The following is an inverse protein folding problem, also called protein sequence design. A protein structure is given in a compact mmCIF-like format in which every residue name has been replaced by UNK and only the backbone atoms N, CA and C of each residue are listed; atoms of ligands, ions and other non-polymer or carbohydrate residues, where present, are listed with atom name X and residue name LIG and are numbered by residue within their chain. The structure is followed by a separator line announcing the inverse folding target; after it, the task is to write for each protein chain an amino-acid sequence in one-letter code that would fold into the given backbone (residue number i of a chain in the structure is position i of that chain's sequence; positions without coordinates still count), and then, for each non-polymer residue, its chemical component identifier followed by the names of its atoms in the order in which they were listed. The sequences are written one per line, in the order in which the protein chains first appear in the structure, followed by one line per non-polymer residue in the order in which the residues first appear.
data_IF_642802502659
#
_entry.id   IF_642802502659
#
_cell.length_a   1.000
_cell.length_b   1.000
_cell.length_c   1.000
_cell.angle_alpha   90.00
_cell.angle_beta   90.00
_cell.angle_gamma   90.00
#
_symmetry.space_group_name_H-M   'P 1'
#
loop_
_entity.id
_entity.type
_entity.pdbx_description
1 polymer ?
#
# COMPACT_ATOMS: atom_id res chain seq x y z
N UNK A 1 15.00 -3.79 6.64
CA UNK A 1 15.49 -5.39 5.60
C UNK A 1 16.64 -5.10 5.08
N UNK A 2 17.69 -6.24 5.04
CA UNK A 2 18.73 -6.06 4.09
C UNK A 2 18.72 -7.72 3.88
N UNK A 3 19.02 -7.65 2.31
CA UNK A 3 19.38 -9.40 1.91
C UNK A 3 20.18 -9.53 1.85
N UNK A 4 20.91 -10.67 2.33
CA UNK A 4 22.20 -11.26 2.33
C UNK A 4 22.66 -11.85 1.17
N UNK A 5 21.70 -13.18 1.28
CA UNK A 5 21.83 -14.01 0.12
C UNK A 5 20.37 -14.45 -0.30
N UNK A 6 20.83 -15.07 -1.61
CA UNK A 6 19.64 -15.47 -2.39
C UNK A 6 20.29 -16.81 -3.06
N UNK A 7 20.04 -18.06 -3.18
CA UNK A 7 19.91 -19.55 -4.05
C UNK A 7 18.62 -20.00 -4.45
N UNK A 8 18.67 -19.82 -5.77
CA UNK A 8 17.68 -19.94 -6.79
C UNK A 8 18.44 -21.12 -7.87
N UNK A 9 18.06 -22.33 -7.38
CA UNK A 9 18.11 -23.46 -8.00
C UNK A 9 17.52 -23.71 -9.33
N UNK A 10 16.21 -23.60 -9.30
CA UNK A 10 15.52 -23.42 -10.93
C UNK A 10 14.43 -23.07 -10.86
N UNK A 11 14.22 -21.72 -11.13
CA UNK A 11 13.20 -21.11 -11.72
C UNK A 11 12.69 -20.54 -12.55
N UNK A 12 12.33 -21.11 -13.78
CA UNK A 12 12.10 -20.30 -15.31
C UNK A 12 13.07 -20.81 -16.20
N UNK A 13 13.79 -19.41 -16.58
CA UNK A 13 15.17 -19.61 -17.01
C UNK A 13 16.29 -19.07 -15.92
N UNK A 14 16.28 -19.18 -14.88
CA UNK A 14 17.51 -19.02 -13.93
C UNK A 14 17.46 -20.24 -13.60
N UNK A 15 18.67 -20.61 -13.65
CA UNK A 15 19.28 -21.91 -13.45
C UNK A 15 20.31 -21.42 -12.32
N UNK A 16 20.91 -22.40 -11.19
CA UNK A 16 21.63 -22.53 -10.39
C UNK A 16 22.13 -20.97 -10.20
N UNK A 17 20.91 -19.70 -9.70
CA UNK A 17 21.03 -18.54 -9.77
C UNK A 17 21.53 -18.59 -8.18
N UNK A 18 22.64 -17.77 -7.65
CA UNK A 18 23.63 -17.39 -6.59
C UNK A 18 23.97 -15.91 -6.35
N UNK A 19 23.51 -15.46 -5.05
CA UNK A 19 23.54 -13.87 -5.32
C UNK A 19 23.96 -13.45 -3.65
N UNK A 20 25.25 -13.18 -3.35
CA UNK A 20 25.79 -12.75 -2.34
C UNK A 20 25.59 -11.28 -2.40
N UNK A 21 24.92 -11.06 -1.37
CA UNK A 21 24.26 -8.89 -1.07
C UNK A 21 25.31 -8.16 -0.53
N UNK A 22 26.10 -7.06 -0.87
CA UNK A 22 27.43 -7.20 0.21
C UNK A 22 25.72 -5.91 0.82
N UNK A 23 26.82 -6.05 2.28
CA UNK A 23 25.48 -4.92 3.20
C UNK A 23 26.58 -3.63 2.95
N UNK A 24 27.60 -3.34 3.38
CA UNK A 24 28.07 -2.23 3.15
C UNK A 24 29.29 -1.51 2.13
N UNK A 25 29.35 -0.46 1.93
CA UNK A 25 30.42 -0.01 0.83
C UNK A 25 31.74 -0.63 1.30
N UNK A 26 32.58 -1.16 0.73
CA UNK A 26 33.78 -1.01 1.24
C UNK A 26 34.74 0.36 1.22
N UNK A 27 35.04 0.47 2.03
CA UNK A 27 36.35 1.85 1.89
C UNK A 27 37.36 1.37 0.45
N UNK A 28 37.49 2.77 0.17
CA UNK A 28 38.30 2.66 -1.82
C UNK A 28 39.47 2.29 -0.94
N UNK A 29 40.96 2.06 -1.57
CA UNK A 29 41.61 1.47 -0.86
C UNK A 29 42.63 2.37 -1.18
N UNK A 30 43.29 3.30 0.10
CA UNK A 30 43.26 5.08 0.26
C UNK A 30 43.07 6.12 0.74
N UNK A 31 41.56 5.65 1.33
CA UNK A 31 40.92 6.72 1.62
C UNK A 31 41.49 6.42 3.43
N UNK A 32 41.64 7.56 4.08
CA UNK A 32 42.07 7.41 5.51
C UNK A 32 41.09 6.54 6.49
N UNK A 33 41.91 5.98 7.46
CA UNK A 33 40.59 5.17 8.17
C UNK A 33 40.22 5.64 9.14
N UNK A 34 39.03 6.62 8.82
CA UNK A 34 37.75 7.14 9.87
C UNK A 34 36.25 7.36 9.53
N UNK A 35 35.81 6.47 8.61
CA UNK A 35 34.55 6.17 8.12
C UNK A 35 33.45 5.46 7.98
N UNK A 36 32.83 5.34 9.30
CA UNK A 36 32.32 4.18 9.01
C UNK A 36 31.38 4.00 7.98
N UNK A 37 31.76 2.11 7.77
CA UNK A 37 31.01 1.16 7.14
C UNK A 37 29.41 2.53 6.29
N UNK A 38 29.28 2.61 5.20
CA UNK A 38 28.01 3.36 4.38
C UNK A 38 27.04 1.85 4.24
N UNK A 39 25.71 1.63 4.83
CA UNK A 39 25.14 0.42 5.02
C UNK A 39 24.95 0.78 3.12
N UNK A 40 25.04 -0.29 2.33
CA UNK A 40 24.66 -0.27 1.29
C UNK A 40 22.54 -0.08 1.50
N UNK A 41 21.84 0.66 0.68
CA UNK A 41 20.28 0.52 0.67
C UNK A 41 19.34 0.30 -0.57
N UNK A 42 20.54 0.37 -1.74
CA UNK A 42 19.84 0.05 -3.03
C UNK A 42 20.50 -0.91 -3.89
N UNK A 43 20.32 -1.74 -4.41
CA UNK A 43 21.03 -2.51 -5.26
C UNK A 43 20.62 -2.32 -6.76
N UNK A 44 21.15 -2.38 -7.88
CA UNK A 44 20.86 -2.51 -9.15
C UNK A 44 21.32 -3.34 -10.23
N UNK A 45 20.77 -4.75 -10.31
CA UNK A 45 20.65 -5.14 -11.63
C UNK A 45 20.61 -4.78 -12.82
N UNK A 46 21.87 -5.12 -14.01
CA UNK A 46 21.98 -4.48 -14.79
C UNK A 46 22.09 -5.42 -15.74
N UNK A 47 21.40 -5.20 -16.90
CA UNK A 47 21.88 -6.74 -18.40
C UNK A 47 21.24 -6.38 -19.51
N UNK A 48 21.28 -7.27 -20.58
CA UNK A 48 20.29 -7.28 -21.72
C UNK A 48 18.91 -7.84 -21.50
N UNK A 49 18.03 -7.56 -22.68
CA UNK A 49 16.97 -7.95 -22.65
C UNK A 49 16.68 -9.52 -22.89
N UNK A 50 15.65 -10.46 -22.22
CA UNK A 50 15.72 -11.33 -22.03
C UNK A 50 16.75 -12.52 -20.93
N UNK A 51 17.70 -11.98 -20.02
CA UNK A 51 18.77 -12.19 -19.01
C UNK A 51 17.91 -12.69 -18.17
N UNK A 52 16.45 -12.94 -17.60
CA UNK A 52 16.18 -13.49 -16.75
C UNK A 52 15.90 -12.37 -15.66
N UNK A 53 16.39 -11.05 -16.02
CA UNK A 53 15.73 -9.96 -14.85
C UNK A 53 14.58 -9.68 -14.34
N UNK A 54 13.49 -10.01 -14.80
CA UNK A 54 11.83 -9.74 -14.90
C UNK A 54 11.89 -11.22 -14.17
N UNK A 55 12.42 -12.08 -14.43
CA UNK A 55 12.32 -13.26 -13.66
C UNK A 55 12.86 -13.62 -12.01
N UNK A 56 13.54 -13.17 -11.96
CA UNK A 56 14.38 -12.69 -10.44
C UNK A 56 13.16 -12.17 -9.52
N UNK A 57 12.66 -11.18 -10.10
CA UNK A 57 11.48 -9.56 -9.58
C UNK A 57 10.99 -10.71 -8.99
N UNK A 58 10.23 -11.82 -10.25
CA UNK A 58 9.26 -12.34 -9.60
C UNK A 58 9.18 -13.71 -9.05
N UNK A 59 10.80 -13.89 -9.04
CA UNK A 59 11.05 -15.17 -7.39
C UNK A 59 10.97 -14.43 -6.75
N UNK A 60 11.51 -13.15 -6.17
CA UNK A 60 11.60 -12.40 -4.96
C UNK A 60 10.02 -12.42 -4.33
N UNK A 61 9.25 -11.96 -4.91
CA UNK A 61 7.85 -11.61 -5.32
C UNK A 61 7.04 -12.78 -4.65
N UNK A 62 7.41 -13.92 -5.52
CA UNK A 62 6.66 -15.59 -5.37
C UNK A 62 6.78 -15.89 -3.85
N UNK A 63 8.18 -15.53 -3.04
CA UNK A 63 9.02 -16.09 -2.01
C UNK A 63 8.66 -15.49 -0.71
N UNK A 64 8.02 -13.80 -1.03
CA UNK A 64 7.57 -13.17 -0.26
C UNK A 64 5.76 -13.69 0.00
N UNK A 65 5.74 -13.43 -1.09
CA UNK A 65 4.19 -13.71 -0.89
C UNK A 65 3.34 -14.99 -0.72
N UNK A 66 4.10 -16.07 -1.21
CA UNK A 66 4.14 -17.25 -0.22
C UNK A 66 4.14 -17.25 1.00
N UNK A 67 5.35 -16.77 1.75
CA UNK A 67 5.36 -16.75 3.04
C UNK A 67 4.39 -15.94 3.93
N UNK A 68 4.25 -14.87 3.67
CA UNK A 68 3.27 -13.59 3.90
C UNK A 68 1.76 -14.57 4.08
N UNK A 69 1.18 -15.39 3.29
CA UNK A 69 0.15 -15.93 2.97
C UNK A 69 0.12 -17.10 3.45
N UNK A 70 1.13 -17.35 4.50
CA UNK A 70 1.26 -18.63 4.98
C UNK A 70 0.59 -19.78 3.95
N UNK A 71 1.33 -20.04 3.00
CA UNK A 71 1.36 -21.15 2.14
C UNK A 71 3.05 -21.80 1.48
N UNK A 72 2.30 -23.05 1.32
CA UNK A 72 3.48 -24.00 0.71
C UNK A 72 4.18 -22.85 -0.11
N UNK A 73 5.79 -23.75 -0.24
CA UNK A 73 6.95 -23.16 -1.11
C UNK A 73 6.04 -23.61 -2.74
N UNK A 74 6.20 -22.40 -3.48
CA UNK A 74 6.10 -22.99 -5.13
C UNK A 74 7.06 -22.78 -5.92
N UNK A 75 8.56 -22.72 -5.41
CA UNK A 75 9.65 -23.14 -5.69
C UNK A 75 10.75 -23.45 -5.02
N UNK A 76 11.95 -24.14 -5.39
CA UNK A 76 13.11 -23.80 -4.55
C UNK A 76 13.77 -22.90 -4.31
N UNK A 77 14.36 -23.09 -3.00
CA UNK A 77 15.28 -21.33 -2.81
C UNK A 77 15.99 -21.25 -1.53
N UNK A 78 17.26 -20.85 -1.32
CA UNK A 78 17.74 -20.85 -0.16
C UNK A 78 17.82 -18.97 0.07
N UNK A 79 17.14 -18.03 1.08
CA UNK A 79 16.85 -16.65 1.67
C UNK A 79 17.43 -16.76 2.59
N UNK A 80 18.11 -15.64 2.80
CA UNK A 80 18.99 -14.94 4.09
C UNK A 80 18.77 -13.39 4.06
N UNK A 81 18.76 -12.84 5.01
CA UNK A 81 17.99 -11.41 5.39
C UNK A 81 18.56 -11.05 6.66
N UNK A 82 18.94 -9.67 6.67
CA UNK A 82 18.71 -9.16 8.50
C UNK A 82 17.51 -8.30 8.34
N UNK A 83 16.71 -8.41 9.46
CA UNK A 83 15.09 -7.84 9.83
C UNK A 83 15.39 -7.12 10.92
N UNK A 84 15.28 -6.58 11.73
CA UNK A 84 15.05 -5.89 13.37
C UNK A 84 16.15 -6.22 14.02
N UNK A 85 17.30 -6.13 13.94
CA UNK A 85 18.62 -7.00 14.72
C UNK A 85 18.79 -8.45 14.25
N UNK A 86 17.63 -9.56 13.81
CA UNK A 86 17.64 -10.37 13.90
C UNK A 86 17.81 -11.25 12.46
N UNK A 87 18.76 -12.29 12.19
CA UNK A 87 18.99 -12.91 10.91
C UNK A 87 18.25 -14.04 10.73
N UNK A 88 17.39 -14.10 9.80
CA UNK A 88 16.15 -15.11 9.14
C UNK A 88 17.37 -15.33 7.44
N UNK A 89 16.82 -17.06 7.93
CA UNK A 89 17.72 -18.04 7.37
C UNK A 89 15.67 -18.70 6.76
N UNK A 90 15.87 -19.00 5.22
CA UNK A 90 14.45 -19.55 4.89
C UNK A 90 15.00 -20.46 3.45
N UNK A 91 14.57 -21.75 3.79
CA UNK A 91 14.83 -22.98 2.51
C UNK A 91 14.63 -23.30 2.32
N UNK A 92 13.58 -23.55 0.94
CA UNK A 92 12.05 -23.94 0.79
C UNK A 92 13.21 -25.33 0.01
N UNK A 93 13.03 -26.62 0.25
CA UNK A 93 13.09 -28.25 -0.74
C UNK A 93 11.91 -28.71 -0.79
N UNK A 94 11.12 -28.26 -2.36
CA UNK A 94 10.24 -28.98 -2.43
C UNK A 94 9.54 -30.66 -2.83
N UNK A 95 11.10 -31.22 -2.51
CA UNK A 95 11.15 -32.39 -2.96
C UNK A 95 11.22 -33.22 -1.43
N UNK A 96 11.59 -32.31 -0.47
CA UNK A 96 11.71 -33.11 1.26
C UNK A 96 10.69 -32.85 1.47
N UNK A 97 9.74 -31.52 1.66
CA UNK A 97 8.70 -31.18 2.39
C UNK A 97 7.96 -30.03 1.37
N UNK A 98 6.77 -29.91 1.73
CA UNK A 98 5.74 -28.61 0.85
C UNK A 98 6.40 -26.80 1.89
N UNK A 99 6.71 -27.19 2.75
CA UNK A 99 6.95 -25.68 3.65
C UNK A 99 8.54 -26.06 3.79
N UNK A 100 8.69 -24.58 3.84
CA UNK A 100 10.20 -23.99 3.71
C UNK A 100 10.38 -24.30 5.67
N UNK A 101 11.80 -24.74 5.50
CA UNK A 101 12.49 -24.48 6.79
C UNK A 101 13.20 -22.95 6.65
N UNK A 102 12.91 -22.99 8.03
CA UNK A 102 13.15 -21.24 8.55
C UNK A 102 14.02 -21.68 9.85
N UNK A 103 14.99 -20.59 10.01
CA UNK A 103 16.00 -20.19 11.08
C UNK A 103 15.73 -19.28 11.30
N UNK A 104 15.67 -18.49 12.67
CA UNK A 104 16.06 -17.28 13.15
C UNK A 104 17.15 -17.20 14.32
N UNK A 105 18.28 -16.35 14.17
CA UNK A 105 19.54 -16.71 14.73
C UNK A 105 20.11 -18.15 15.21
N UNK A 106 19.86 -19.05 14.25
CA UNK A 106 20.13 -20.19 14.03
C UNK A 106 19.22 -21.18 14.91
N UNK A 107 18.25 -20.68 15.29
CA UNK A 107 17.12 -21.48 16.11
C UNK A 107 16.08 -21.91 15.11
N UNK A 108 15.60 -22.99 14.94
CA UNK A 108 14.84 -23.69 13.78
C UNK A 108 13.57 -23.67 14.42
N UNK A 109 12.72 -22.43 13.43
CA UNK A 109 11.44 -22.37 13.65
C UNK A 109 10.48 -22.74 12.80
N UNK A 110 8.83 -22.48 13.24
CA UNK A 110 8.05 -22.87 12.23
C UNK A 110 7.91 -21.22 11.32
N UNK A 111 7.29 -21.73 10.11
CA UNK A 111 7.08 -20.46 8.93
C UNK A 111 6.08 -19.63 9.25
N UNK A 112 5.00 -19.87 10.47
CA UNK A 112 4.12 -19.11 11.33
C UNK A 112 4.77 -18.09 12.68
N UNK A 113 6.02 -18.25 12.58
CA UNK A 113 6.72 -17.81 13.39
C UNK A 113 7.31 -16.32 13.16
N UNK A 114 7.36 -16.47 11.43
CA UNK A 114 7.66 -14.86 10.82
C UNK A 114 6.70 -14.01 10.53
N UNK A 115 5.14 -14.71 10.65
CA UNK A 115 3.85 -13.78 10.62
C UNK A 115 3.18 -13.45 12.36
N UNK A 116 3.15 -13.52 13.30
CA UNK A 116 3.11 -13.75 14.42
C UNK A 116 3.69 -13.14 15.59
N UNK A 117 3.41 -12.35 16.15
CA UNK A 117 3.95 -11.59 17.09
C UNK A 117 3.61 -13.02 18.77
N UNK A 118 4.46 -12.38 19.46
CA UNK A 118 3.92 -13.45 20.56
C UNK A 118 2.44 -12.72 21.29
N UNK A 119 1.49 -13.76 21.54
CA UNK A 119 0.45 -13.51 22.32
C UNK A 119 0.64 -12.45 23.23
N UNK A 120 -0.26 -11.22 23.95
CA UNK A 120 0.20 -10.51 24.67
C UNK A 120 -0.03 -11.41 26.26
N UNK A 121 -0.61 -12.85 26.54
CA UNK A 121 -0.91 -13.19 27.47
C UNK A 121 0.24 -14.22 27.51
N UNK A 122 1.53 -14.33 26.63
CA UNK A 122 2.24 -15.48 26.66
C UNK A 122 3.76 -14.60 26.97
N UNK A 123 3.82 -15.44 28.72
CA UNK A 123 5.11 -15.03 29.27
C UNK A 123 6.21 -16.79 29.69
N UNK A 124 7.09 -16.76 29.47
CA UNK A 124 8.56 -15.63 28.66
C UNK A 124 7.67 -14.90 27.29
N UNK A 125 7.78 -13.92 27.25
CA UNK A 125 7.63 -13.72 25.78
C UNK A 125 8.98 -13.66 25.20
N UNK A 126 9.41 -14.35 24.00
CA UNK A 126 10.06 -14.36 22.87
C UNK A 126 11.03 -13.13 22.49
N UNK A 127 11.19 -12.18 22.94
CA UNK A 127 11.95 -11.17 22.76
C UNK A 127 12.60 -10.82 21.43
N UNK A 128 12.71 -11.97 20.46
CA UNK A 128 12.90 -12.17 19.26
C UNK A 128 11.74 -12.07 18.13
N UNK A 129 10.41 -12.40 18.73
CA UNK A 129 9.17 -12.66 17.97
C UNK A 129 8.51 -10.68 18.83
N UNK A 130 9.44 -9.91 18.52
CA UNK A 130 9.13 -8.55 18.41
C UNK A 130 8.57 -7.89 17.05
N UNK A 131 8.03 -6.76 16.41
CA UNK A 131 7.39 -7.13 15.20
C UNK A 131 7.87 -7.78 14.22
N UNK A 132 6.78 -8.53 13.75
CA UNK A 132 7.14 -9.42 12.64
C UNK A 132 8.55 -9.66 11.75
N UNK A 133 8.77 -11.14 11.76
CA UNK A 133 10.52 -11.28 11.24
C UNK A 133 10.31 -11.06 9.90
N UNK A 134 9.34 -10.40 8.79
CA UNK A 134 9.20 -9.86 7.21
C UNK A 134 8.98 -8.24 7.02
N UNK A 135 9.56 -7.93 6.03
CA UNK A 135 9.19 -6.77 5.44
C UNK A 135 7.75 -6.15 5.89
N UNK A 136 7.85 -5.05 6.57
CA UNK A 136 6.21 -4.55 6.78
C UNK A 136 5.69 -4.34 5.59
N UNK A 137 6.24 -4.22 4.39
CA UNK A 137 5.98 -3.62 2.79
C UNK A 137 6.70 -3.96 1.83
N UNK A 138 5.73 -4.96 0.99
CA UNK A 138 6.91 -5.25 -0.48
C UNK A 138 6.14 -4.51 -1.58
N UNK A 139 6.91 -3.27 -2.53
CA UNK A 139 6.03 -2.48 -3.22
C UNK A 139 7.16 -3.53 -4.62
N UNK A 140 6.41 -3.57 -5.82
CA UNK A 140 6.73 -4.11 -6.72
C UNK A 140 6.02 -2.68 -8.03
N UNK A 141 7.12 -2.20 -9.10
CA UNK A 141 7.44 -1.26 -9.85
C UNK A 141 7.74 -1.92 -11.22
N UNK A 142 6.97 -1.98 -11.79
CA UNK A 142 7.06 -2.46 -13.32
C UNK A 142 6.69 -1.77 -14.48
N UNK A 143 7.55 -0.95 -15.45
CA UNK A 143 7.57 -0.15 -16.47
C UNK A 143 7.11 -1.09 -17.25
N UNK A 144 5.81 -0.49 -18.39
CA UNK A 144 4.73 -1.44 -18.70
C UNK A 144 3.88 -2.10 -18.04
N UNK A 145 3.28 -2.91 -18.92
CA UNK A 145 2.01 -4.31 -18.43
C UNK A 145 2.61 -5.86 -18.40
N UNK A 146 2.94 -6.13 -17.24
CA UNK A 146 3.42 -7.54 -16.97
C UNK A 146 2.21 -8.27 -15.82
N UNK A 147 1.63 -9.03 -16.56
CA UNK A 147 -0.27 -9.56 -15.81
C UNK A 147 0.84 -10.94 -14.96
N UNK A 148 1.79 -11.71 -15.15
CA UNK A 148 2.42 -12.48 -14.33
C UNK A 148 2.92 -11.67 -13.17
N UNK A 149 4.01 -10.66 -13.20
CA UNK A 149 4.20 -10.30 -11.73
C UNK A 149 2.88 -9.61 -11.21
N UNK A 150 1.54 -9.12 -11.78
CA UNK A 150 0.68 -8.13 -11.06
C UNK A 150 -0.10 -9.63 -11.04
N UNK A 151 -0.26 -10.82 -11.12
CA UNK A 151 -1.26 -11.69 -10.50
C UNK A 151 -0.54 -12.17 -9.17
N UNK A 152 0.97 -11.55 -8.66
CA UNK A 152 1.16 -12.51 -7.58
C UNK A 152 0.23 -11.20 -6.68
N UNK A 153 0.05 -10.33 -7.03
CA UNK A 153 -0.40 -9.15 -6.45
C UNK A 153 -2.01 -9.81 -5.37
N UNK A 154 -2.94 -9.90 -6.49
CA UNK A 154 -4.22 -10.05 -6.26
C UNK A 154 -4.59 -10.58 -5.51
N UNK A 155 -4.02 -11.78 -4.50
CA UNK A 155 -4.42 -12.23 -3.13
C UNK A 155 -4.78 -11.23 -2.15
N UNK A 156 -3.58 -10.45 -2.15
CA UNK A 156 -2.95 -9.23 -0.99
C UNK A 156 -4.29 -8.51 -1.08
N UNK A 157 -4.57 -7.86 -2.65
CA UNK A 157 -5.89 -7.20 -2.65
C UNK A 157 -7.19 -7.49 -2.23
N UNK A 158 -6.98 -8.55 -2.82
CA UNK A 158 -8.80 -9.39 -2.60
C UNK A 158 -8.76 -9.56 -0.71
N UNK A 159 -7.93 -9.66 0.08
CA UNK A 159 -8.23 -9.90 0.89
C UNK A 159 -7.61 -8.27 2.03
N UNK A 160 -7.41 -7.32 1.68
CA UNK A 160 -7.21 -6.18 1.61
C UNK A 160 -9.02 -5.87 1.80
N UNK A 161 -9.32 -6.52 0.26
CA UNK A 161 -11.07 -5.13 0.44
C UNK A 161 -11.85 -6.26 0.55
N UNK A 162 -11.50 -7.09 1.22
CA UNK A 162 -12.58 -8.08 2.06
C UNK A 162 -12.96 -7.65 3.18
N UNK A 163 -11.53 -7.76 4.39
CA UNK A 163 -11.11 -7.23 5.28
C UNK A 163 -11.35 -5.61 5.51
N UNK A 164 -12.23 -4.82 4.75
CA UNK A 164 -12.43 -3.37 4.77
C UNK A 164 -13.90 -3.76 4.28
N UNK A 165 -14.62 -4.39 4.03
CA UNK A 165 -15.99 -4.57 3.74
C UNK A 165 -16.13 -5.06 5.62
N UNK A 166 -15.65 -6.76 5.69
CA UNK A 166 -15.73 -6.62 6.86
C UNK A 166 -15.96 -5.71 8.23
N UNK A 167 -14.69 -5.40 8.35
CA UNK A 167 -14.40 -4.13 9.30
C UNK A 167 -15.98 -2.95 9.21
N UNK A 168 -16.42 -3.16 8.28
CA UNK A 168 -17.67 -2.07 7.77
C UNK A 168 -18.94 -2.62 8.80
N UNK A 169 -19.08 -4.35 8.44
CA UNK A 169 -20.37 -4.89 9.04
C UNK A 169 -20.13 -5.16 10.51
N UNK A 170 -18.80 -5.23 11.44
CA UNK A 170 -18.82 -5.29 12.34
C UNK A 170 -19.23 -3.90 13.24
N UNK A 171 -19.21 -2.51 12.11
CA UNK A 171 -19.51 -1.56 13.36
C UNK A 171 -20.98 -1.49 14.13
N UNK A 172 -21.68 -1.61 14.05
CA UNK A 172 -23.18 -1.77 15.24
C UNK A 172 -23.00 -3.61 14.96
N UNK A 173 -23.12 -4.35 16.02
CA UNK A 173 -23.69 -5.90 16.68
C UNK A 173 -24.77 -5.67 16.03
N UNK A 174 -25.46 -6.70 15.21
CA UNK A 174 -26.89 -6.55 15.10
C UNK A 174 -28.11 -6.44 16.27
N UNK A 175 -27.09 -7.14 17.29
CA UNK A 175 -28.02 -6.93 18.82
C UNK A 175 -28.21 -5.32 18.80
N UNK A 176 -27.17 -4.91 18.67
CA UNK A 176 -27.37 -2.79 19.09
C UNK A 176 -28.41 -2.51 18.18
N UNK A 177 -28.79 -2.80 16.83
CA UNK A 177 -29.28 -2.59 16.10
C UNK A 177 -31.09 -2.97 16.34
N UNK A 178 -31.23 -4.00 16.85
CA UNK A 178 -32.73 -4.96 17.00
C UNK A 178 -32.90 -4.42 18.17
N UNK A 179 -32.41 -3.91 19.14
CA UNK A 179 -32.56 -3.10 20.38
C UNK A 179 -32.50 -1.38 20.04
N UNK A 180 -32.48 -1.03 19.47
CA UNK A 180 -32.10 0.45 19.37
C UNK A 180 -33.19 1.89 19.56
N UNK A 181 -33.48 2.12 20.37
CA UNK A 181 -34.82 3.06 21.46
C UNK A 181 -33.77 4.16 20.81
N UNK A 182 -33.30 4.88 20.77
CA UNK A 182 -32.94 5.74 20.41
C UNK A 182 -32.56 6.73 22.24
N UNK A 183 -32.18 5.73 23.33
CA UNK A 183 -32.15 6.86 24.44
C UNK A 183 -30.56 7.04 24.86
N UNK A 184 -30.59 7.93 25.41
CA UNK A 184 -28.99 8.35 25.73
C UNK A 184 -27.84 7.17 26.18
N UNK A 185 -28.47 6.20 27.03
CA UNK A 185 -27.77 4.55 26.71
C UNK A 185 -27.33 4.25 25.19
N UNK A 186 -27.97 4.32 24.34
CA UNK A 186 -28.28 3.61 23.64
C UNK A 186 -27.27 4.65 21.98
N UNK A 187 -27.14 5.65 22.43
CA UNK A 187 -26.22 6.47 21.96
C UNK A 187 -24.99 6.60 22.49
N UNK A 188 -24.59 6.34 23.98
CA UNK A 188 -23.39 6.03 24.55
C UNK A 188 -23.16 4.59 23.87
N UNK A 189 -23.57 3.69 23.83
CA UNK A 189 -23.33 2.18 23.15
C UNK A 189 -22.85 2.41 22.27
N UNK A 190 -23.44 3.03 21.24
CA UNK A 190 -22.94 2.72 19.85
C UNK A 190 -21.23 4.01 19.54
N UNK A 191 -21.25 4.97 20.80
CA UNK A 191 -20.22 5.42 20.24
C UNK A 191 -18.68 5.11 21.66
N UNK A 192 -19.16 4.54 22.60
CA UNK A 192 -18.31 3.18 23.16
C UNK A 192 -17.66 2.70 21.95
N UNK A 193 -18.75 1.55 21.08
CA UNK A 193 -18.60 0.45 20.29
C UNK A 193 -17.55 1.08 19.05
N UNK A 194 -17.89 2.89 19.20
CA UNK A 194 -16.56 3.02 17.97
C UNK A 194 -15.62 3.53 18.32
N UNK A 195 -15.58 4.13 19.88
CA UNK A 195 -13.94 4.15 20.07
C UNK A 195 -13.19 2.86 20.29
N UNK A 196 -14.42 1.49 20.83
CA UNK A 196 -13.16 0.73 21.13
C UNK A 196 -13.05 -0.61 19.48
N UNK A 197 -13.59 -0.16 18.95
CA UNK A 197 -13.20 -0.33 17.50
C UNK A 197 -12.02 0.82 17.02
N UNK A 198 -12.26 1.80 17.21
CA UNK A 198 -10.97 2.62 16.28
C UNK A 198 -9.72 2.46 17.56
N UNK A 199 -9.77 1.56 18.95
CA UNK A 199 -8.84 1.30 19.61
C UNK A 199 -8.04 0.15 19.02
N UNK A 200 -9.22 -1.10 18.67
CA UNK A 200 -8.68 -2.06 18.16
C UNK A 200 -8.20 -1.59 16.97
N UNK A 201 -8.52 -1.25 15.84
CA UNK A 201 -7.84 -0.75 14.27
C UNK A 201 -6.38 0.39 15.05
N UNK A 202 -6.02 0.67 16.36
CA UNK A 202 -5.30 1.02 16.82
C UNK A 202 -4.00 0.09 17.00
N UNK A 203 -4.81 -0.84 17.78
CA UNK A 203 -3.99 -2.49 17.91
C UNK A 203 -3.63 -3.46 16.74
N UNK A 204 -4.32 -2.94 15.56
CA UNK A 204 -4.03 -4.11 14.65
C UNK A 204 -2.64 -3.27 13.84
N UNK A 205 -1.37 -2.61 14.38
CA UNK A 205 -0.65 -1.82 14.07
C UNK A 205 0.40 -1.73 12.78
N UNK A 206 0.19 -3.14 12.47
CA UNK A 206 0.90 -3.40 11.38
C UNK A 206 0.09 -3.80 10.00
N UNK A 207 -0.94 -3.97 9.68
CA UNK A 207 -1.98 -4.44 8.71
C UNK A 207 -3.41 -3.27 8.09
N UNK A 208 -2.45 -2.07 9.18
CA UNK A 208 -3.52 -0.59 7.82
C UNK A 208 -3.70 -0.61 6.56
N UNK A 209 -2.52 -1.13 6.26
CA UNK A 209 -2.32 -1.42 4.80
C UNK A 209 -2.05 -2.79 4.18
N UNK A 210 -2.09 -3.03 2.79
CA UNK A 210 -1.70 -4.54 2.31
C UNK A 210 -0.26 -4.48 2.19
N UNK A 211 0.47 -5.66 2.54
CA UNK A 211 2.18 -5.89 2.71
C UNK A 211 2.22 -5.88 1.32
N UNK A 212 1.69 -6.60 0.45
CA UNK A 212 2.24 -6.41 -1.06
C UNK A 212 1.78 -5.49 -2.25
N UNK A 213 2.40 -4.82 -2.95
CA UNK A 213 1.49 -3.30 -3.68
C UNK A 213 2.71 -4.01 -4.96
N UNK A 214 1.42 -3.71 -5.94
CA UNK A 214 1.77 -3.73 -7.69
C UNK A 214 1.16 -2.21 -7.73
N UNK A 215 2.35 -1.33 -7.68
CA UNK A 215 2.27 -0.27 -8.12
C UNK A 215 2.00 0.13 -9.42
N UNK A 216 0.80 0.43 -10.12
CA UNK A 216 0.35 1.23 -11.02
C UNK A 216 0.53 2.20 -11.20
N UNK A 217 -0.30 3.03 -12.52
CA UNK A 217 -0.31 4.64 -12.98
C UNK A 217 -0.92 5.35 -12.19
N UNK A 218 -1.88 5.14 -11.21
CA UNK A 218 -2.74 5.84 -10.35
C UNK A 218 -2.30 5.79 -9.07
N UNK A 219 -1.40 4.70 -8.36
CA UNK A 219 -0.63 5.04 -7.13
C UNK A 219 0.08 6.53 -7.32
N UNK A 220 0.44 6.98 -8.54
CA UNK A 220 1.67 7.97 -8.61
C UNK A 220 0.93 9.32 -7.87
N UNK A 221 -0.16 9.21 -8.23
CA UNK A 221 -1.00 10.48 -7.97
C UNK A 221 -1.89 10.46 -6.82
N UNK A 222 -2.17 9.36 -5.93
CA UNK A 222 -2.05 9.75 -4.35
C UNK A 222 -0.91 9.82 -3.75
N UNK A 223 0.01 9.43 -4.37
CA UNK A 223 1.11 9.33 -3.39
C UNK A 223 1.74 11.21 -3.64
N UNK A 224 1.47 11.30 -4.52
CA UNK A 224 1.59 12.59 -4.63
C UNK A 224 1.04 13.83 -4.30
N UNK A 225 -0.10 13.18 -3.84
CA UNK A 225 -1.45 14.12 -3.45
C UNK A 225 -0.93 14.13 -1.91
N UNK A 226 -0.38 12.31 -1.27
CA UNK A 226 0.22 12.39 0.36
C UNK A 226 1.24 13.25 0.50
N UNK A 227 2.56 13.16 -0.31
CA UNK A 227 3.19 14.19 -0.18
C UNK A 227 3.15 15.87 0.00
N UNK A 228 2.26 16.13 -1.02
CA UNK A 228 1.67 17.78 -0.73
C UNK A 228 0.81 18.18 -0.02
N UNK A 229 0.11 17.38 0.65
CA UNK A 229 -0.05 16.93 2.29
C UNK A 229 0.90 16.83 3.61
N UNK A 230 1.82 16.40 3.21
CA UNK A 230 2.49 16.11 4.06
C UNK A 230 3.79 17.23 4.40
N UNK A 231 4.26 17.63 5.33
CA UNK A 231 5.55 18.77 6.33
C UNK A 231 7.04 17.47 5.84
N UNK A 232 6.73 16.26 5.71
CA UNK A 232 8.23 15.49 5.50
C UNK A 232 9.44 16.28 4.67
N UNK A 233 10.44 16.70 5.34
CA UNK A 233 11.61 16.75 4.68
C UNK A 233 12.40 16.13 3.58
N UNK A 234 11.37 14.58 3.77
CA UNK A 234 12.34 13.73 2.51
C UNK A 234 11.22 14.20 1.05
N UNK A 235 9.76 14.09 1.65
CA UNK A 235 8.90 15.20 0.37
C UNK A 235 8.85 16.28 0.17
N UNK A 236 9.69 16.79 0.96
CA UNK A 236 9.80 18.39 0.38
C UNK A 236 10.98 18.18 -0.87
N UNK A 237 11.95 17.38 -0.59
CA UNK A 237 13.30 17.31 -1.09
C UNK A 237 12.94 16.85 -2.61
N UNK A 238 11.77 15.50 -2.49
CA UNK A 238 11.66 14.99 -3.86
C UNK A 238 10.66 15.73 -4.66
N UNK A 239 9.89 16.95 -4.08
CA UNK A 239 9.24 17.66 -5.25
C UNK A 239 10.21 18.67 -4.98
N UNK A 240 10.82 19.32 -4.60
CA UNK A 240 12.03 20.13 -4.75
C UNK A 240 12.73 19.44 -5.92
N UNK A 241 13.38 18.59 -6.32
CA UNK A 241 13.91 17.68 -7.17
C UNK A 241 12.95 17.46 -8.79
N UNK A 242 11.63 17.55 -8.27
CA UNK A 242 10.89 17.68 -9.23
C UNK A 242 10.28 18.81 -9.71
N UNK A 243 10.99 20.11 -9.54
CA UNK A 243 10.73 21.42 -9.59
C UNK A 243 9.48 21.39 -9.19
N UNK A 244 8.63 20.92 -8.38
CA UNK A 244 7.16 20.78 -8.16
C UNK A 244 7.39 21.81 -6.86
N UNK A 245 6.79 23.42 -7.06
CA UNK A 245 6.55 24.01 -5.91
C UNK A 245 5.20 24.16 -4.92
N UNK A 246 3.86 23.71 -5.72
CA UNK A 246 2.65 23.64 -4.67
C UNK A 246 1.82 22.98 -5.49
N UNK A 247 0.43 22.26 -5.04
CA UNK A 247 -0.46 21.75 -5.87
C UNK A 247 -1.26 23.07 -5.45
N UNK A 248 -1.82 23.06 -6.93
CA UNK A 248 -2.93 23.71 -7.47
C UNK A 248 -4.22 23.66 -7.01
N UNK A 249 -4.83 22.46 -7.22
CA UNK A 249 -6.18 21.57 -7.97
C UNK A 249 -6.16 20.65 -7.68
N UNK A 250 -7.14 19.88 -7.33
CA UNK A 250 -7.26 18.16 -8.07
C UNK A 250 -8.28 17.65 -8.10
N UNK A 251 -8.83 17.37 -9.36
CA UNK A 251 -10.48 16.76 -9.77
C UNK A 251 -10.19 15.08 -9.66
N UNK A 252 -10.85 14.88 -8.63
CA UNK A 252 -11.38 13.33 -8.28
C UNK A 252 -12.57 13.07 -9.50
N UNK A 253 -12.26 11.89 -10.08
CA UNK A 253 -13.25 10.92 -10.74
C UNK A 253 -13.68 9.86 -10.39
N UNK A 254 -14.70 10.01 -9.67
CA UNK A 254 -15.28 8.76 -9.66
C UNK A 254 -16.08 8.07 -10.41
N UNK A 255 -16.14 6.74 -10.40
CA UNK A 255 -17.20 5.99 -10.79
C UNK A 255 -18.04 5.01 -10.30
N UNK A 256 -19.14 4.56 -10.55
CA UNK A 256 -20.19 3.15 -10.05
C UNK A 256 -19.61 2.18 -10.04
N UNK A 257 -18.51 1.33 -9.33
CA UNK A 257 -18.09 0.12 -9.01
C UNK A 257 -18.59 -1.04 -9.74
N UNK A 258 -17.37 -1.81 -10.56
CA UNK A 258 -18.21 -2.97 -11.36
C UNK A 258 -19.11 -3.93 -10.73
N UNK A 259 -19.24 -4.23 -9.21
CA UNK A 259 -19.78 -5.20 -8.13
C UNK A 259 -20.57 -4.19 -8.08
N UNK A 260 -20.98 -3.18 -7.79
CA UNK A 260 -22.03 -2.70 -7.16
C UNK A 260 -23.15 -2.29 -8.45
N UNK A 261 -22.80 -2.16 -9.84
CA UNK A 261 -23.37 -2.01 -10.69
C UNK A 261 -24.05 -3.07 -11.52
N UNK A 262 -23.47 -4.23 -11.01
CA UNK A 262 -23.63 -5.61 -11.48
C UNK A 262 -24.87 -6.15 -10.75
N UNK A 263 -24.74 -6.04 -9.07
CA UNK A 263 -25.86 -5.89 -8.10
C UNK A 263 -26.80 -4.97 -8.61
N UNK A 264 -27.19 -3.73 -8.85
CA UNK A 264 -27.76 -2.85 -9.24
C UNK A 264 -28.40 -3.66 -10.67
N UNK A 265 -28.00 -3.91 -11.73
CA UNK A 265 -28.29 -4.44 -12.82
C UNK A 265 -28.73 -5.83 -12.73
N UNK A 266 -28.65 -6.84 -11.76
CA UNK A 266 -29.61 -7.77 -11.13
C UNK A 266 -30.56 -7.57 -10.27
N UNK A 267 -31.00 -6.56 -9.62
CA UNK A 267 -31.82 -6.11 -8.35
C UNK A 267 -31.60 -6.79 -7.38
N UNK A 268 -30.15 -7.25 -7.26
CA UNK A 268 -29.87 -7.72 -5.91
C UNK A 268 -28.66 -6.63 -4.89
N UNK A 269 -29.40 -5.79 -4.54
CA UNK A 269 -28.71 -5.08 -3.37
C UNK A 269 -29.38 -5.97 -2.34
N UNK A 270 -28.47 -6.13 -1.01
CA UNK A 270 -28.73 -6.61 0.27
C UNK A 270 -29.36 -5.75 0.92
N UNK A 271 -29.94 -6.11 1.94
CA UNK A 271 -30.59 -5.05 3.05
C UNK A 271 -29.46 -4.18 3.44
N UNK A 272 -28.53 -4.85 4.04
CA UNK A 272 -27.38 -3.88 4.58
C UNK A 272 -26.60 -3.36 3.84
N UNK A 273 -26.94 -3.37 3.02
CA UNK A 273 -26.45 -2.05 1.34
C UNK A 273 -26.69 -1.15 1.47
N UNK A 274 -28.41 -1.09 1.60
CA UNK A 274 -29.70 -0.16 1.43
C UNK A 274 -29.02 0.90 3.13
N UNK A 275 -28.64 -0.12 3.83
CA UNK A 275 -28.91 0.82 5.25
C UNK A 275 -27.50 1.34 5.52
N UNK A 276 -26.04 0.22 5.49
CA UNK A 276 -25.12 1.40 5.37
C UNK A 276 -24.32 2.32 4.72
N UNK A 277 -24.51 1.46 3.19
CA UNK A 277 -23.81 2.60 2.19
C UNK A 277 -24.36 3.95 1.81
N UNK A 278 -23.17 4.36 1.49
CA UNK A 278 -23.93 6.12 1.39
C UNK A 278 -24.46 6.30 -0.57
N UNK A 279 -25.84 6.50 0.01
CA UNK A 279 -26.51 6.32 -1.32
C UNK A 279 -25.96 7.78 -2.50
N UNK A 280 -24.88 8.64 -1.82
CA UNK A 280 -24.31 9.33 -2.69
C UNK A 280 -23.13 8.71 -3.75
N UNK A 281 -23.05 7.84 -2.90
CA UNK A 281 -21.77 6.97 -3.88
C UNK A 281 -21.92 5.39 -4.40
N UNK A 282 -23.09 5.55 -4.65
CA UNK A 282 -23.92 4.18 -5.49
C UNK A 282 -24.40 2.72 -3.59
N UNK A 283 -24.32 3.73 -2.85
CA UNK A 283 -24.05 2.76 -1.63
C UNK A 283 -22.95 1.98 -1.08
N UNK A 284 -22.06 1.97 -2.08
CA UNK A 284 -20.35 2.28 -1.34
C UNK A 284 -20.37 1.74 0.16
N UNK A 285 -19.80 0.58 0.29
CA UNK A 285 -19.60 0.41 2.29
C UNK A 285 -18.24 0.08 1.74
N UNK A 286 -17.78 0.01 3.39
CA UNK A 286 -16.24 0.40 3.86
C UNK A 286 -16.40 1.40 4.82
N UNK A 287 -16.14 1.56 5.93
CA UNK A 287 -15.60 2.45 6.92
C UNK A 287 -14.30 3.03 6.61
N UNK A 288 -13.86 2.53 5.92
CA UNK A 288 -12.37 3.34 5.20
C UNK A 288 -12.37 4.48 3.99
N UNK A 289 -13.93 3.45 3.65
CA UNK A 289 -13.33 4.20 2.07
C UNK A 289 -14.58 5.62 2.89
N UNK A 290 -16.23 5.17 3.14
CA UNK A 290 -16.99 6.00 3.31
C UNK A 290 -16.33 7.41 4.64
N UNK A 291 -15.68 7.30 5.34
CA UNK A 291 -15.20 8.28 5.83
C UNK A 291 -14.30 9.23 5.09
N UNK A 292 -13.40 8.68 4.01
CA UNK A 292 -12.56 9.68 2.96
C UNK A 292 -13.63 9.99 1.97
N UNK A 293 -14.28 9.34 1.87
CA UNK A 293 -15.78 10.23 0.41
C UNK A 293 -16.19 11.13 1.00
N UNK A 294 -16.81 11.26 2.40
CA UNK A 294 -17.60 12.31 3.01
C UNK A 294 -16.46 13.52 3.35
N UNK A 295 -15.38 13.51 3.62
CA UNK A 295 -14.80 14.75 3.80
C UNK A 295 -14.09 15.06 2.37
N UNK A 296 -14.27 14.38 1.45
CA UNK A 296 -13.64 14.44 0.19
C UNK A 296 -15.12 15.58 -0.45
N UNK A 297 -16.07 15.12 0.00
CA UNK A 297 -17.44 15.48 -0.56
C UNK A 297 -17.59 17.21 0.12
N UNK A 298 -17.55 17.17 1.60
CA UNK A 298 -17.38 18.71 2.41
C UNK A 298 -16.32 19.68 2.02
N UNK A 299 -14.78 19.10 1.20
CA UNK A 299 -13.56 20.27 0.53
C UNK A 299 -14.16 20.56 -0.76
N UNK A 300 -14.88 19.71 -1.73
CA UNK A 300 -15.46 19.58 -2.79
C UNK A 300 -16.42 20.96 -3.68
N UNK A 301 -15.91 21.49 -4.77
CA UNK A 301 -17.25 22.44 -5.26
C UNK A 301 -18.08 21.23 -6.40
N UNK A 302 -19.33 21.85 -6.15
CA UNK A 302 -20.39 21.61 -7.19
C UNK A 302 -20.18 19.97 -7.61
N UNK A 303 -20.67 18.72 -7.09
CA UNK A 303 -20.53 17.71 -7.57
C UNK A 303 -21.18 16.88 -8.74
N UNK A 304 -20.23 16.76 -10.12
CA UNK A 304 -20.99 16.66 -11.14
C UNK A 304 -21.31 15.13 -11.67
N UNK A 305 -22.57 14.80 -11.64
CA UNK A 305 -22.68 13.37 -12.18
C UNK A 305 -23.05 13.45 -13.57
N UNK A 306 -22.56 12.41 -14.10
CA UNK A 306 -22.74 12.18 -15.27
C UNK A 306 -22.53 10.67 -15.74
N UNK A 307 -23.44 10.44 -17.02
CA UNK A 307 -23.28 8.90 -17.02
C UNK A 307 -22.15 9.07 -18.86
N UNK A 308 -21.15 8.31 -18.53
CA UNK A 308 -20.66 8.43 -19.81
C UNK A 308 -19.89 6.65 -20.43
N UNK A 309 -20.35 6.62 -21.29
CA UNK A 309 -19.66 5.70 -22.43
C UNK A 309 -18.60 6.04 -22.53
N UNK A 310 -17.29 5.01 -21.77
CA UNK A 310 -15.94 4.75 -21.93
C UNK A 310 -15.73 3.49 -22.46
N UNK A 311 -14.55 3.65 -23.25
CA UNK A 311 -13.82 2.31 -23.41
C UNK A 311 -13.16 1.52 -22.83
N UNK A 312 -13.33 -0.03 -22.50
CA UNK A 312 -12.53 -0.71 -21.20
C UNK A 312 -11.40 -1.10 -22.22
N UNK A 313 -11.29 -1.10 -23.30
CA UNK A 313 -9.77 -1.98 -24.00
C UNK A 313 -9.90 -1.50 -25.45
N UNK A 314 -8.67 -1.64 -25.91
CA UNK A 314 -8.27 -0.91 -27.39
C UNK A 314 -9.06 -2.31 -28.36
N UNK A 315 -9.57 -3.28 -28.01
CA UNK A 315 -10.76 -3.83 -28.85
C UNK A 315 -12.31 -3.38 -29.13
N UNK A 316 -12.35 -2.07 -28.60
CA UNK A 316 -13.40 -1.13 -28.56
C UNK A 316 -14.57 -1.50 -28.04
N UNK A 317 -14.28 -2.18 -26.83
CA UNK A 317 -15.77 -2.69 -25.78
C UNK A 317 -15.88 -1.35 -25.26
N UNK A 318 -16.90 -1.07 -25.05
CA UNK A 318 -17.42 0.21 -24.72
C UNK A 318 -18.44 -0.25 -23.09
N UNK A 319 -18.28 0.67 -22.34
CA UNK A 319 -19.35 0.46 -21.13
C UNK A 319 -19.55 1.65 -20.47
N UNK A 320 -21.09 1.97 -20.19
CA UNK A 320 -22.02 2.70 -19.63
C UNK A 320 -21.43 3.14 -18.33
N UNK A 321 -21.10 4.29 -17.80
CA UNK A 321 -20.64 3.77 -16.18
C UNK A 321 -21.15 5.62 -15.81
N UNK A 322 -21.60 5.64 -14.95
CA UNK A 322 -22.15 6.80 -13.43
C UNK A 322 -21.18 6.94 -13.34
N UNK A 323 -20.48 8.37 -13.42
CA UNK A 323 -19.53 9.01 -13.01
C UNK A 323 -19.86 9.94 -11.66
N UNK A 324 -19.06 10.28 -11.17
CA UNK A 324 -19.07 12.04 -10.24
C UNK A 324 -17.93 12.11 -10.32
N UNK A 325 -17.86 13.83 -10.49
CA UNK A 325 -17.20 14.46 -10.39
C UNK A 325 -16.95 15.57 -9.50
N UNK A 326 -15.45 15.32 -8.36
CA UNK A 326 -15.33 16.05 -7.25
C UNK A 326 -14.32 17.12 -7.44
N UNK A 327 -14.04 18.17 -7.60
CA UNK A 327 -13.41 19.22 -8.31
C UNK A 327 -12.78 20.05 -6.40
N UNK A 328 -11.47 19.67 -6.55
CA UNK A 328 -10.89 20.81 -5.29
C UNK A 328 -10.23 21.51 -5.71
N UNK A 329 -10.92 22.89 -5.49
CA UNK A 329 -9.83 23.93 -6.08
C UNK A 329 -8.49 24.67 -6.10
N UNK A 330 -8.33 24.42 -4.39
CA UNK A 330 -7.36 25.39 -3.90
C UNK A 330 -6.60 24.41 -3.11
N UNK A 331 -5.37 25.13 -2.70
CA UNK A 331 -4.25 24.64 -1.81
C UNK A 331 -4.79 24.31 -0.55
N UNK A 332 -5.22 25.75 -0.24
CA UNK A 332 -6.24 25.38 0.94
C UNK A 332 -7.23 24.43 1.40
N UNK A 333 -7.62 24.13 0.17
CA UNK A 333 -9.06 23.27 0.39
C UNK A 333 -8.83 21.69 0.50
N UNK A 334 -7.08 21.41 -0.25
CA UNK A 334 -7.02 20.27 -0.23
C UNK A 334 -5.47 19.90 1.38
N UNK A 335 -5.46 21.00 1.59
CA UNK A 335 -5.10 21.06 3.25
C UNK A 335 -5.88 20.62 4.15
N UNK A 336 -6.99 21.21 4.05
CA UNK A 336 -8.26 21.03 4.76
C UNK A 336 -8.87 19.93 4.55
N UNK A 337 -8.41 18.90 3.43
CA UNK A 337 -8.87 18.01 3.13
C UNK A 337 -7.36 17.00 4.14
N UNK A 338 -6.65 16.59 3.93
CA UNK A 338 -5.27 16.26 4.81
C UNK A 338 -5.88 16.71 5.90
N UNK A 339 -5.77 17.71 6.55
CA UNK A 339 -6.44 17.67 7.99
C UNK A 339 -7.49 16.97 8.61
N UNK A 340 -8.36 16.77 7.65
CA UNK A 340 -9.65 16.58 8.45
C UNK A 340 -9.54 15.10 8.05
N UNK A 341 -8.67 13.94 7.27
CA UNK A 341 -8.43 13.10 6.63
C UNK A 341 -7.42 12.36 7.89
N UNK A 342 -6.57 13.46 8.20
CA UNK A 342 -5.66 12.79 9.15
C UNK A 342 -4.26 12.94 8.77
N UNK A 343 -2.78 12.09 8.94
CA UNK A 343 -1.65 12.27 9.11
C UNK A 343 -1.66 11.23 7.60
N UNK A 344 -0.61 11.73 6.84
CA UNK A 344 -0.30 11.25 5.25
C UNK A 344 -0.49 9.50 4.80
N UNK A 345 -0.50 8.78 5.96
CA UNK A 345 -0.39 7.26 5.98
C UNK A 345 -2.00 7.32 6.26
N UNK A 346 -2.27 7.49 6.62
CA UNK A 346 -4.43 7.67 7.02
C UNK A 346 -4.51 7.88 5.59
N UNK A 347 -4.34 9.54 4.66
CA UNK A 347 -5.17 9.54 3.78
C UNK A 347 -4.52 8.75 2.57
N UNK A 348 -3.23 8.49 2.16
CA UNK A 348 -2.87 7.27 1.11
C UNK A 348 -3.88 5.80 1.75
N UNK A 349 -3.93 5.59 2.45
CA UNK A 349 -4.84 4.28 2.90
C UNK A 349 -5.97 4.43 2.60
N UNK A 350 -6.83 5.48 2.89
CA UNK A 350 -8.01 5.54 2.35
C UNK A 350 -8.51 6.37 1.08
N UNK A 351 -7.33 6.72 0.49
CA UNK A 351 -7.17 6.98 -1.03
C UNK A 351 -6.78 5.56 -1.71
N UNK A 352 -6.13 4.58 -1.29
CA UNK A 352 -5.84 3.54 -1.67
C UNK A 352 -7.11 2.32 -1.80
N UNK A 353 -7.80 2.32 -0.53
CA UNK A 353 -8.64 1.88 -0.50
C UNK A 353 -10.32 1.93 -1.50
N UNK A 354 -10.09 3.48 -1.64
CA UNK A 354 -11.41 3.94 -2.60
C UNK A 354 -10.70 3.34 -4.06
N UNK A 355 -9.32 3.69 -4.29
CA UNK A 355 -8.84 3.29 -5.76
C UNK A 355 -8.62 1.56 -5.86
N UNK A 356 -8.27 0.95 -4.78
CA UNK A 356 -8.80 -0.24 -5.36
C UNK A 356 -9.91 -0.97 -4.81
N UNK A 357 -11.40 -0.60 -3.97
CA UNK A 357 -12.47 -0.45 -4.55
C UNK A 357 -13.40 -0.52 -5.41
N UNK A 358 -12.28 0.11 -6.54
CA UNK A 358 -12.88 0.58 -7.87
C UNK A 358 -13.84 2.09 -7.87
N UNK A 359 -13.90 2.83 -7.30
CA UNK A 359 -14.68 3.71 -6.80
C UNK A 359 -13.38 4.96 -7.49
N UNK A 360 -12.28 5.04 -7.12
CA UNK A 360 -11.46 6.06 -7.64
C UNK A 360 -11.17 5.70 -9.29
N UNK A 361 -11.77 6.14 -10.65
CA UNK A 361 -10.84 5.81 -12.07
C UNK A 361 -10.24 6.76 -12.10
N UNK A 362 -9.85 7.42 -11.72
CA UNK A 362 -8.81 8.84 -11.73
C UNK A 362 -8.58 10.17 -10.98
N UNK A 363 -7.55 10.64 -10.94
CA UNK A 363 -7.28 11.59 -9.86
C UNK A 363 -6.33 12.62 -10.92
N UNK A 364 -6.55 13.75 -11.42
CA UNK A 364 -6.30 14.59 -11.92
C UNK A 364 -5.76 16.08 -11.37
N UNK A 365 -4.22 16.08 -11.30
CA UNK A 365 -2.99 16.84 -10.32
C UNK A 365 -2.74 18.24 -11.22
N UNK A 366 -3.17 19.47 -10.26
CA UNK A 366 -2.43 20.56 -11.43
C UNK A 366 -1.56 21.00 -10.38
N UNK A 367 -0.29 20.88 -11.06
CA UNK A 367 0.71 21.38 -9.52
C UNK A 367 1.17 23.04 -10.51
N UNK A 368 1.78 23.37 -9.37
CA UNK A 368 2.65 24.72 -10.08
C UNK A 368 3.84 23.96 -9.55
N UNK A 369 5.20 24.47 -10.86
CA UNK A 369 6.39 24.22 -11.44
C UNK A 369 7.01 25.64 -10.76
N UNK A 370 8.29 25.73 -10.59
CA UNK A 370 9.08 26.65 -10.68
C UNK A 370 9.28 27.34 -11.37
N UNK A 371 9.03 28.82 -12.17
CA UNK A 371 9.20 29.68 -12.52
C UNK A 371 9.81 29.33 -13.87
N UNK A 372 11.45 28.76 -13.75
CA UNK A 372 11.90 28.54 -14.91
C UNK A 372 11.53 27.26 -16.10
N UNK A 373 10.15 26.70 -15.38
CA UNK A 373 9.99 25.12 -16.14
C UNK A 373 8.69 25.46 -16.46
N UNK A 374 8.12 26.42 -16.43
CA UNK A 374 6.91 26.21 -17.14
C UNK A 374 5.51 26.46 -16.57
N UNK A 375 5.37 27.10 -15.16
CA UNK A 375 4.25 27.41 -14.77
C UNK A 375 3.12 26.28 -14.04
N UNK A 376 1.48 26.73 -14.47
CA UNK A 376 0.73 25.63 -13.98
C UNK A 376 0.69 24.48 -15.06
N UNK A 377 1.04 23.03 -14.52
CA UNK A 377 1.56 22.06 -15.50
C UNK A 377 0.76 20.96 -15.07
N UNK A 378 -0.08 20.38 -15.55
CA UNK A 378 -0.81 18.80 -15.42
C UNK A 378 0.12 17.51 -14.96
N UNK A 379 -0.80 16.84 -13.71
CA UNK A 379 0.40 15.59 -13.82
C UNK A 379 0.70 14.61 -14.54
N UNK A 380 -0.20 14.76 -16.06
CA UNK A 380 0.13 13.76 -17.60
C UNK A 380 1.03 14.44 -18.05
N UNK A 381 1.51 15.56 -18.08
CA UNK A 381 2.90 16.12 -18.17
C UNK A 381 3.95 16.35 -17.81
N UNK A 382 3.92 15.36 -16.67
CA UNK A 382 5.21 14.71 -16.10
C UNK A 382 6.18 13.80 -16.47
N UNK A 383 7.35 13.42 -16.99
CA UNK A 383 8.02 12.39 -17.49
C UNK A 383 7.71 11.28 -17.33
N UNK A 384 8.00 10.33 -17.69
CA UNK A 384 7.83 8.54 -17.07
C UNK A 384 8.68 8.55 -16.00
N UNK A 385 10.13 8.91 -16.05
CA UNK A 385 11.31 9.34 -15.01
C UNK A 385 11.03 9.62 -14.01
N UNK A 386 10.17 10.95 -14.00
CA UNK A 386 9.73 11.84 -12.23
C UNK A 386 8.64 10.82 -12.28
N UNK A 387 7.34 10.63 -13.11
CA UNK A 387 6.27 9.75 -12.36
C UNK A 387 7.09 8.39 -11.74
N UNK A 388 8.08 7.59 -12.14
CA UNK A 388 8.28 6.54 -11.59
C UNK A 388 9.41 6.70 -10.17
N UNK A 389 9.95 7.52 -10.45
CA UNK A 389 10.63 8.00 -8.98
C UNK A 389 10.00 8.79 -7.83
N UNK A 390 8.99 9.38 -8.31
CA UNK A 390 7.42 10.15 -7.43
C UNK A 390 7.03 8.98 -6.50
N UNK A 391 6.41 7.76 -7.40
CA UNK A 391 5.79 6.63 -7.23
C UNK A 391 6.89 6.02 -6.04
N UNK A 392 8.20 5.49 -6.59
CA UNK A 392 8.63 4.87 -5.51
C UNK A 392 9.23 5.14 -4.32
N UNK A 393 9.84 6.41 -4.71
CA UNK A 393 9.76 7.47 -2.86
C UNK A 393 8.74 7.67 -2.27
N UNK A 394 7.57 8.04 -3.25
CA UNK A 394 6.98 8.36 -2.18
C UNK A 394 6.20 7.07 -1.31
N UNK A 395 6.07 6.07 -1.50
CA UNK A 395 5.13 4.77 -1.70
C UNK A 395 6.37 4.65 -0.46
N UNK A 396 7.60 4.37 -0.41
CA UNK A 396 8.72 4.05 0.31
C UNK A 396 8.22 4.81 1.63
N UNK A 397 8.44 6.77 1.43
CA UNK A 397 8.18 7.50 2.25
C UNK A 397 6.75 7.14 3.31
N UNK A 398 5.66 6.71 2.50
CA UNK A 398 4.45 6.50 3.05
C UNK A 398 4.22 5.43 3.90
N UNK A 399 4.62 4.19 3.69
CA UNK A 399 5.34 3.03 4.16
C UNK A 399 6.21 3.56 5.28
N UNK A 400 6.67 4.49 5.79
CA UNK A 400 8.10 4.35 6.22
C UNK A 400 7.43 5.34 7.76
N UNK A 401 6.70 6.36 7.57
CA UNK A 401 5.91 7.09 8.62
C UNK A 401 5.42 6.17 9.76
N UNK A 402 4.89 5.11 9.40
CA UNK A 402 4.60 4.07 10.14
C UNK A 402 5.08 3.88 11.22
N UNK A 403 6.39 4.15 11.65
CA UNK A 403 7.77 3.94 12.00
C UNK A 403 8.25 4.88 13.25
N UNK A 404 7.75 6.25 12.59
CA UNK A 404 8.40 7.19 13.43
C UNK A 404 8.09 7.62 14.58
N UNK A 405 7.00 7.06 15.28
CA UNK A 405 6.01 6.85 16.76
C UNK A 405 7.20 6.24 17.29
N UNK A 406 7.66 6.11 17.16
CA UNK A 406 9.05 5.02 18.60
C UNK A 406 10.78 5.37 17.94
N UNK A 407 11.28 5.93 16.86
CA UNK A 407 12.33 6.16 16.88
C UNK A 407 12.81 7.49 16.47
N UNK A 408 12.88 8.33 17.62
CA UNK A 408 13.19 9.76 17.43
C UNK A 408 14.44 9.93 18.14
N UNK A 409 15.76 9.22 17.03
CA UNK A 409 17.53 9.35 17.12
C UNK A 409 17.48 8.60 15.91
N UNK A 410 16.75 9.10 14.73
CA UNK A 410 17.78 9.27 13.18
C UNK A 410 17.89 10.49 12.69
N UNK A 411 18.30 12.12 13.18
CA UNK A 411 19.12 11.84 12.60
C UNK A 411 19.49 12.82 11.42
N UNK A 412 19.58 13.83 11.35
CA UNK A 412 19.70 14.94 10.24
C UNK A 412 20.36 14.53 9.59
N UNK A 413 19.82 14.38 7.92
CA UNK A 413 20.72 14.47 6.45
C UNK A 413 19.89 15.63 5.19
#
# INVERSE_FOLDING_TARGET
MQLIHLAIPNFRNLQDLVIDFKTHVSAMPGASTEIDPKRIRSHALIGQNGTGKSNLIEALITIFRDIDLNRDASLDYTLEYEIRGHTVRIQADTAKQKRPFVWVDDDKVSQDYLLTNDRADKSPRDERRGPRLLPSHVFAYYSGRNERIESLFQEHQRRFNQRQEITADEVLSERLLENFTGTDADIRAVAEARRQNEARLKHTGDDRLRRLFYCRGGHSQLVLLACLLSDDAVFEKVLKNLHIDSLESALFVLKEPHRLREKRRAGRFDENELNEGDPRFWYARGNVVSEFLDKLWQVSWAPIEQEATKQIDFRGRTEKQRQLYLFVPSQKNLKQLGELVGGTDSFFRYAEGAYIGDLIDEVRITVRKRDEHGGKVGFTQLSEGELQILTVLGLMCSASTTLSGADNHLGRL
#
